data_IF_171473989198
#
_entry.id   IF_171473989198
#
_cell.length_a   1.000
_cell.length_b   1.000
_cell.length_c   1.000
_cell.angle_alpha   90.00
_cell.angle_beta   90.00
_cell.angle_gamma   90.00
#
_symmetry.space_group_name_H-M   'P 1'
#
loop_
_entity.id
_entity.type
_entity.pdbx_description
1 polymer ?
#
# COMPACT_ATOMS: atom_id res chain seq x y z
N UNK A 1 -8.04 -13.84 -24.35
CA UNK A 1 -7.23 -13.38 -25.07
C UNK A 1 -5.64 -12.88 -24.45
N UNK A 2 -4.62 -13.46 -25.18
CA UNK A 2 -3.45 -13.15 -24.66
C UNK A 2 -2.84 -11.42 -25.35
N UNK A 3 -3.02 -10.91 -24.03
CA UNK A 3 -2.20 -9.34 -24.33
C UNK A 3 -0.81 -9.25 -24.35
N UNK A 4 0.15 -9.01 -25.60
CA UNK A 4 0.98 -8.94 -25.62
C UNK A 4 1.43 -7.50 -24.37
N UNK A 5 2.90 -7.62 -24.35
CA UNK A 5 3.65 -7.38 -23.46
C UNK A 5 3.26 -5.54 -23.97
N UNK A 6 3.50 -5.38 -25.10
CA UNK A 6 3.18 -4.05 -25.91
C UNK A 6 1.65 -3.23 -25.82
N UNK A 7 0.98 -4.32 -26.04
CA UNK A 7 -0.53 -4.23 -25.86
C UNK A 7 -1.14 -3.84 -24.58
N UNK A 8 -0.29 -3.92 -23.41
CA UNK A 8 -0.75 -4.21 -22.06
C UNK A 8 -0.05 -2.81 -21.95
N UNK A 9 1.31 -2.39 -22.42
CA UNK A 9 1.61 -0.78 -22.03
C UNK A 9 0.89 0.13 -22.42
N UNK A 10 0.73 0.12 -24.05
CA UNK A 10 -0.19 0.98 -24.80
C UNK A 10 -1.20 1.28 -23.85
N UNK A 11 -1.84 0.42 -22.96
CA UNK A 11 -3.06 0.34 -22.59
C UNK A 11 -2.99 1.10 -21.57
N UNK A 12 -1.90 0.94 -20.53
CA UNK A 12 -0.95 1.92 -19.87
C UNK A 12 -1.52 2.49 -19.66
N UNK A 13 -0.78 3.90 -20.99
CA UNK A 13 -0.41 5.00 -21.26
C UNK A 13 -2.35 5.37 -21.59
N UNK A 14 -2.69 4.74 -21.88
CA UNK A 14 -4.72 4.85 -22.62
C UNK A 14 -5.47 5.33 -21.18
N UNK A 15 -4.80 4.31 -20.07
CA UNK A 15 -5.57 4.37 -18.95
C UNK A 15 -4.77 5.50 -17.82
N UNK A 16 -3.71 5.45 -18.05
CA UNK A 16 -3.38 6.96 -17.34
C UNK A 16 -3.40 8.13 -17.90
N UNK A 17 -4.03 8.49 -18.98
CA UNK A 17 -4.80 9.76 -19.35
C UNK A 17 -5.84 9.48 -18.35
N UNK A 18 -6.61 8.53 -18.30
CA UNK A 18 -8.34 8.32 -17.44
C UNK A 18 -7.80 8.57 -16.35
N UNK A 19 -6.68 8.04 -15.97
CA UNK A 19 -6.30 8.49 -14.18
C UNK A 19 -5.62 9.89 -14.33
N UNK A 20 -6.23 10.95 -14.85
CA UNK A 20 -5.52 12.53 -14.83
C UNK A 20 -4.30 12.91 -14.88
N UNK A 21 -3.74 11.91 -15.22
CA UNK A 21 -1.67 11.91 -16.00
C UNK A 21 -1.97 12.69 -17.24
N UNK A 22 -1.16 13.65 -16.84
CA UNK A 22 -1.71 15.00 -18.18
C UNK A 22 -0.88 13.98 -19.78
N UNK A 23 -1.11 14.83 -20.41
CA UNK A 23 -0.72 14.06 -22.17
C UNK A 23 0.14 13.14 -21.82
N UNK A 24 0.97 12.07 -21.56
CA UNK A 24 2.18 12.15 -21.82
C UNK A 24 2.03 11.65 -23.14
N UNK A 25 3.28 12.05 -23.79
CA UNK A 25 3.90 11.50 -25.29
C UNK A 25 3.59 10.21 -25.64
N UNK A 26 2.67 9.85 -25.91
CA UNK A 26 2.79 8.22 -26.79
C UNK A 26 3.98 7.81 -26.74
N UNK A 27 4.89 8.84 -28.14
CA UNK A 27 6.42 8.45 -28.19
C UNK A 27 7.01 7.66 -26.90
N UNK A 28 7.10 8.96 -26.23
CA UNK A 28 7.95 8.46 -24.91
C UNK A 28 7.35 7.02 -23.98
N UNK A 29 6.15 6.83 -24.07
CA UNK A 29 5.92 5.82 -23.40
C UNK A 29 6.31 4.28 -24.20
N UNK A 30 5.88 4.73 -25.97
CA UNK A 30 6.15 3.22 -26.15
C UNK A 30 8.18 3.43 -26.53
N UNK A 31 8.75 4.22 -26.03
CA UNK A 31 10.35 4.17 -26.12
C UNK A 31 10.29 3.36 -24.73
N UNK A 32 9.83 3.89 -23.91
CA UNK A 32 10.22 3.58 -22.68
C UNK A 32 9.67 1.96 -22.32
N UNK A 33 8.43 1.48 -23.02
CA UNK A 33 8.04 -0.02 -23.54
C UNK A 33 8.80 -0.57 -24.50
N UNK A 34 9.60 -0.41 -25.27
CA UNK A 34 10.56 -1.18 -26.44
C UNK A 34 12.34 -1.07 -25.82
N UNK A 35 12.47 0.19 -24.49
CA UNK A 35 13.77 0.06 -23.71
C UNK A 35 13.82 -0.87 -22.60
N UNK A 36 12.57 -0.79 -22.45
CA UNK A 36 12.24 -1.97 -20.66
C UNK A 36 13.15 -2.94 -21.08
N UNK A 37 13.75 -3.13 -20.59
CA UNK A 37 14.14 -4.70 -19.41
C UNK A 37 12.96 -4.56 -18.49
N UNK A 38 12.51 -5.76 -18.00
CA UNK A 38 11.15 -5.35 -16.72
C UNK A 38 12.19 -5.20 -15.58
N UNK A 39 11.45 -3.59 -15.03
CA UNK A 39 11.97 -3.56 -13.68
C UNK A 39 12.03 -4.41 -13.06
N UNK A 40 13.18 -4.80 -12.23
CA UNK A 40 13.90 -5.92 -10.90
C UNK A 40 12.76 -5.40 -10.07
N UNK A 41 11.96 -6.08 -8.83
CA UNK A 41 11.50 -5.75 -7.66
C UNK A 41 11.35 -7.06 -6.66
N UNK A 42 11.83 -6.27 -5.78
CA UNK A 42 11.63 -7.03 -4.19
C UNK A 42 10.93 -7.01 -3.79
N UNK A 43 10.28 -7.99 -2.84
CA UNK A 43 9.16 -7.95 -2.06
C UNK A 43 9.64 -8.60 -0.80
N UNK A 44 9.72 -7.79 0.49
CA UNK A 44 10.15 -8.07 1.43
C UNK A 44 8.70 -8.33 1.90
N UNK A 45 8.06 -9.63 2.43
CA UNK A 45 7.31 -9.46 3.92
C UNK A 45 8.28 -9.68 5.06
N UNK A 46 7.64 -8.77 6.23
CA UNK A 46 8.08 -9.02 7.31
C UNK A 46 7.00 -9.17 8.49
N UNK A 47 6.78 -8.45 9.65
CA UNK A 47 5.90 -8.95 10.41
C UNK A 47 4.38 -8.17 9.94
N UNK A 48 3.72 -9.28 9.51
CA UNK A 48 2.45 -8.38 8.70
C UNK A 48 1.40 -10.25 8.82
N UNK A 49 0.09 -9.56 7.73
CA UNK A 49 -0.50 -10.85 7.39
C UNK A 49 -0.70 -10.89 6.41
N UNK A 50 0.38 -10.75 4.92
CA UNK A 50 0.24 -11.07 4.24
C UNK A 50 -1.07 -10.43 2.75
N UNK A 51 -1.78 -9.53 3.87
CA UNK A 51 -3.15 -9.45 3.49
C UNK A 51 -3.11 -8.01 2.29
N UNK A 52 -1.81 -7.23 2.07
CA UNK A 52 -1.25 -6.17 0.87
C UNK A 52 -0.91 -7.59 -0.36
N UNK A 53 -0.29 -8.38 -0.02
CA UNK A 53 -0.10 -9.11 -1.27
C UNK A 53 -1.34 -9.87 -1.70
N UNK A 54 -2.62 -9.94 -0.97
CA UNK A 54 -3.25 -10.47 -1.63
C UNK A 54 -4.49 -9.40 -2.30
N UNK A 55 -4.56 -8.61 -1.78
CA UNK A 55 -5.17 -7.34 -2.13
C UNK A 55 -4.23 -7.22 -3.48
N UNK A 56 -3.41 -6.91 -3.63
CA UNK A 56 -2.37 -6.99 -4.71
C UNK A 56 -3.22 -7.80 -5.91
N UNK A 57 -3.05 -9.01 -5.67
CA UNK A 57 -3.62 -9.99 -6.27
C UNK A 57 -5.03 -10.20 -6.66
N UNK A 58 -6.05 -9.43 -5.83
CA UNK A 58 -7.33 -9.25 -5.91
C UNK A 58 -7.46 -7.90 -7.38
N UNK A 59 -6.61 -7.47 -7.69
CA UNK A 59 -6.31 -6.72 -8.82
C UNK A 59 -6.87 -7.75 -9.79
N UNK A 60 -8.19 -8.22 -9.97
CA UNK A 60 -8.37 -8.47 -11.07
C UNK A 60 -9.25 -7.55 -12.29
N UNK A 61 -9.54 -8.38 -13.53
CA UNK A 61 -10.40 -7.90 -14.53
C UNK A 61 -11.86 -7.92 -13.89
N UNK A 62 -12.53 -7.26 -14.31
CA UNK A 62 -14.14 -6.98 -13.81
C UNK A 62 -14.61 -6.76 -14.62
N UNK A 63 -15.25 -7.94 -15.41
CA UNK A 63 -16.09 -8.26 -16.63
C UNK A 63 -17.38 -7.27 -16.53
N UNK A 64 -17.63 -6.62 -15.77
CA UNK A 64 -19.05 -6.19 -15.28
C UNK A 64 -18.65 -4.09 -15.44
N UNK A 65 -17.06 -3.95 -15.80
CA UNK A 65 -17.18 -2.45 -15.80
C UNK A 65 -17.10 -2.03 -17.57
N UNK A 66 -17.52 -1.38 -18.12
CA UNK A 66 -17.47 -0.79 -19.41
C UNK A 66 -16.35 -1.60 -20.39
N UNK A 67 -16.26 -2.24 -21.15
CA UNK A 67 -15.33 -2.88 -22.12
C UNK A 67 -14.28 -1.35 -22.86
N UNK A 68 -14.50 -0.65 -23.12
CA UNK A 68 -13.70 0.62 -22.92
C UNK A 68 -12.39 1.47 -22.12
N UNK A 69 -12.81 0.58 -21.11
CA UNK A 69 -12.01 1.08 -19.98
C UNK A 69 -11.31 -0.38 -19.75
N UNK A 70 -10.16 -0.62 -20.12
CA UNK A 70 -9.14 -2.09 -20.12
C UNK A 70 -8.76 -1.96 -18.41
N UNK A 71 -9.13 -3.18 -17.74
CA UNK A 71 -8.79 -3.05 -16.25
C UNK A 71 -7.73 -3.64 -16.75
N UNK A 72 -6.99 -3.77 -15.87
CA UNK A 72 -5.21 -4.29 -15.54
C UNK A 72 -5.66 -5.36 -14.03
N UNK A 73 -5.09 -6.80 -14.29
CA UNK A 73 -5.08 -7.52 -13.33
C UNK A 73 -3.82 -7.53 -13.41
N UNK A 74 -3.75 -8.52 -11.66
CA UNK A 74 -2.08 -8.54 -11.18
C UNK A 74 -1.18 -9.75 -12.12
N UNK A 75 -2.02 -10.69 -13.00
CA UNK A 75 -1.02 -11.60 -14.08
C UNK A 75 -0.95 -11.00 -14.56
N UNK A 76 -1.17 -9.51 -14.89
CA UNK A 76 -0.38 -8.87 -16.40
C UNK A 76 0.30 -8.15 -15.76
N UNK A 77 0.43 -7.57 -14.54
CA UNK A 77 1.81 -6.58 -13.76
C UNK A 77 2.58 -7.58 -13.71
N UNK A 78 2.24 -8.66 -12.84
CA UNK A 78 3.59 -9.38 -12.36
C UNK A 78 4.08 -10.46 -13.93
N UNK A 79 3.62 -10.52 -14.70
CA UNK A 79 3.82 -11.81 -16.09
C UNK A 79 4.50 -10.52 -17.09
N UNK A 80 4.02 -9.58 -17.18
CA UNK A 80 4.46 -8.35 -18.33
C UNK A 80 5.09 -7.02 -18.16
N UNK A 81 4.77 -6.75 -16.98
CA UNK A 81 5.92 -5.46 -16.46
C UNK A 81 6.58 -5.11 -15.98
N UNK A 82 6.92 -6.19 -14.95
CA UNK A 82 7.76 -6.29 -13.03
C UNK A 82 8.52 -7.87 -13.89
N UNK A 83 9.86 -7.20 -13.17
CA UNK A 83 10.59 -8.54 -12.82
C UNK A 83 10.85 -9.30 -11.37
N UNK A 84 9.38 -10.12 -10.82
CA UNK A 84 9.71 -10.29 -9.75
C UNK A 84 10.95 -11.00 -9.10
N UNK A 85 11.87 -10.50 -8.74
CA UNK A 85 13.13 -11.63 -7.98
C UNK A 85 12.73 -12.03 -6.87
N UNK A 86 11.74 -11.87 -6.03
CA UNK A 86 11.69 -12.24 -4.36
C UNK A 86 10.37 -11.97 -4.22
N UNK A 87 9.94 -13.05 -3.77
CA UNK A 87 8.05 -12.30 -3.05
C UNK A 87 8.52 -13.91 -2.11
N UNK A 88 8.39 -13.87 -0.89
CA UNK A 88 8.08 -14.96 -0.02
C UNK A 88 6.93 -16.31 -0.31
N UNK A 89 5.81 -15.68 -0.91
CA UNK A 89 4.86 -16.63 -0.72
C UNK A 89 4.37 -16.72 -2.06
N UNK A 90 4.75 -16.14 -3.41
CA UNK A 90 4.79 -16.09 -4.47
C UNK A 90 5.81 -16.48 -5.49
N UNK A 91 6.96 -16.71 -5.24
CA UNK A 91 7.95 -17.21 -5.79
C UNK A 91 7.95 -19.02 -5.67
N UNK A 92 8.11 -19.23 -6.80
CA UNK A 92 8.14 -20.99 -6.77
C UNK A 92 9.34 -21.50 -6.19
N UNK A 93 10.42 -21.25 -5.42
CA UNK A 93 11.56 -21.23 -5.07
C UNK A 93 11.32 -21.18 -3.75
N UNK A 94 12.15 -22.06 -2.80
CA UNK A 94 12.21 -22.03 -1.20
C UNK A 94 13.50 -22.49 -0.51
N UNK A 95 13.64 -22.07 0.65
CA UNK A 95 15.02 -22.39 1.55
C UNK A 95 16.03 -21.74 0.60
N UNK A 96 16.99 -22.51 0.21
CA UNK A 96 18.67 -21.84 -0.39
C UNK A 96 18.44 -21.18 -1.76
N UNK A 97 17.50 -22.20 -2.52
CA UNK A 97 17.18 -21.12 -3.73
C UNK A 97 17.03 -20.16 -3.57
N UNK A 98 15.84 -19.84 -2.78
CA UNK A 98 15.06 -18.50 -2.92
C UNK A 98 16.47 -17.50 -1.99
N UNK A 99 16.97 -17.49 -1.15
CA UNK A 99 18.09 -17.17 -0.77
C UNK A 99 19.22 -16.89 -1.40
N UNK A 100 19.78 -17.54 -2.21
CA UNK A 100 20.60 -17.23 -3.83
C UNK A 100 19.93 -16.22 -4.11
N UNK A 101 18.83 -16.11 -5.07
CA UNK A 101 18.35 -15.67 -5.86
C UNK A 101 18.86 -13.52 -5.33
N UNK A 102 17.80 -13.97 -3.55
CA UNK A 102 17.49 -12.67 -3.00
C UNK A 102 19.16 -12.29 -2.74
N UNK A 103 19.82 -13.06 -1.92
CA UNK A 103 21.36 -12.52 -2.04
C UNK A 103 22.24 -12.05 -3.36
N UNK A 104 22.06 -12.56 -4.50
CA UNK A 104 22.72 -12.10 -6.09
C UNK A 104 21.94 -10.61 -6.36
N UNK A 105 20.61 -10.59 -6.45
CA UNK A 105 20.05 -9.65 -6.38
C UNK A 105 20.00 -8.39 -6.31
N UNK A 106 20.07 -8.48 -4.07
CA UNK A 106 20.33 -7.20 -3.76
C UNK A 106 21.56 -6.06 -3.99
N UNK A 107 22.60 -6.85 -4.83
CA UNK A 107 23.69 -6.14 -4.85
C UNK A 107 23.54 -5.69 -6.11
N UNK A 108 22.74 -5.86 -6.92
CA UNK A 108 22.36 -5.05 -8.53
C UNK A 108 21.30 -3.87 -7.61
N UNK A 109 21.31 -2.94 -8.81
CA UNK A 109 20.55 -1.37 -8.90
C UNK A 109 19.99 -1.10 -9.22
N UNK A 110 19.18 -0.58 -8.96
CA UNK A 110 17.71 0.43 -9.62
C UNK A 110 16.45 -0.22 -9.59
N UNK A 111 16.13 -1.77 -8.65
CA UNK A 111 15.02 -2.24 -8.16
C UNK A 111 14.01 -2.20 -7.75
N UNK A 112 12.94 -1.59 -7.98
CA UNK A 112 12.40 -1.54 -6.72
C UNK A 112 11.80 -2.12 -5.21
N UNK A 113 11.78 -1.91 -4.23
CA UNK A 113 11.63 -2.90 -2.71
C UNK A 113 10.41 -2.19 -2.51
N UNK A 114 9.59 -3.50 -2.65
CA UNK A 114 8.42 -3.39 -1.88
C UNK A 114 8.41 -3.75 -0.36
N UNK A 115 7.67 -3.26 0.75
CA UNK A 115 8.11 -3.43 2.10
C UNK A 115 6.60 -3.88 2.45
N UNK A 116 6.26 -4.88 2.98
CA UNK A 116 4.84 -5.69 3.45
C UNK A 116 4.74 -6.11 4.70
N UNK A 117 3.84 -5.39 5.96
CA UNK A 117 4.46 -5.96 7.30
C UNK A 117 5.22 -4.82 8.21
N UNK A 118 5.22 -4.39 9.78
CA UNK A 118 5.93 -3.46 10.31
C UNK A 118 7.31 -4.71 10.61
N UNK A 119 8.52 -3.62 10.86
CA UNK A 119 9.39 -4.36 11.20
C UNK A 119 9.45 -4.08 12.19
N UNK A 120 9.51 -5.26 13.34
CA UNK A 120 10.11 -5.91 14.49
C UNK A 120 11.89 -5.03 15.21
N UNK A 121 12.06 -4.71 15.68
CA UNK A 121 13.12 -3.96 16.00
C UNK A 121 13.72 -4.64 17.26
N UNK A 122 13.04 -5.13 18.43
CA UNK A 122 13.08 -5.70 19.78
C UNK A 122 14.21 -6.83 19.36
N UNK A 123 14.96 -6.99 20.48
CA UNK A 123 15.64 -8.44 20.85
C UNK A 123 16.50 -8.68 19.44
N UNK A 124 17.37 -7.15 18.89
CA UNK A 124 18.17 -6.97 17.38
C UNK A 124 17.10 -7.81 16.44
N UNK A 125 16.07 -7.72 15.84
CA UNK A 125 15.09 -7.75 15.14
C UNK A 125 14.56 -9.47 14.80
N UNK A 126 14.77 -10.37 15.94
CA UNK A 126 15.13 -11.66 16.04
C UNK A 126 13.31 -12.19 16.31
N UNK A 127 12.51 -11.03 16.37
CA UNK A 127 10.64 -11.38 15.84
C UNK A 127 10.34 -11.99 14.85
N UNK A 128 11.35 -11.51 14.05
CA UNK A 128 10.85 -11.23 12.48
C UNK A 128 11.98 -11.52 11.36
N UNK A 129 12.44 -13.32 11.17
CA UNK A 129 13.45 -13.82 10.52
C UNK A 129 12.79 -14.37 9.24
N UNK A 130 13.66 -14.10 7.98
CA UNK A 130 12.73 -13.88 6.62
C UNK A 130 13.97 -15.07 6.06
N UNK A 131 14.74 -15.42 6.22
CA UNK A 131 15.67 -16.12 6.05
C UNK A 131 17.15 -16.35 6.68
N UNK A 132 17.91 -16.73 5.64
CA UNK A 132 19.42 -16.76 6.58
C UNK A 132 20.50 -16.71 5.11
N UNK A 133 21.53 -16.38 6.37
CA UNK A 133 22.81 -15.36 5.18
C UNK A 133 24.03 -15.88 5.89
N UNK A 134 25.00 -16.58 5.15
CA UNK A 134 26.06 -17.08 5.52
C UNK A 134 25.96 -17.92 6.94
N UNK A 135 25.01 -18.90 6.92
CA UNK A 135 24.92 -19.81 8.11
C UNK A 135 24.28 -19.04 9.63
N UNK A 136 23.66 -17.98 9.55
CA UNK A 136 22.84 -17.07 10.39
C UNK A 136 21.67 -16.08 10.00
N UNK A 137 20.73 -16.08 10.96
CA UNK A 137 19.25 -15.73 10.93
C UNK A 137 19.54 -14.27 10.16
N UNK A 138 18.82 -13.91 8.89
CA UNK A 138 18.54 -13.09 8.04
C UNK A 138 17.55 -12.07 9.13
N UNK A 139 17.31 -11.05 9.68
CA UNK A 139 15.86 -10.90 10.25
C UNK A 139 15.42 -9.41 9.33
N UNK A 140 14.25 -9.72 9.51
CA UNK A 140 13.08 -8.49 8.89
C UNK A 140 13.98 -7.03 8.76
N UNK A 141 14.76 -6.68 9.93
CA UNK A 141 15.07 -5.11 9.73
C UNK A 141 16.53 -5.23 9.29
N UNK A 142 17.68 -6.37 9.59
CA UNK A 142 19.02 -6.33 8.74
C UNK A 142 18.73 -6.20 7.02
N UNK A 143 17.64 -7.27 6.40
CA UNK A 143 17.35 -7.43 4.94
C UNK A 143 16.57 -6.02 4.48
N UNK A 144 15.70 -4.97 5.39
CA UNK A 144 15.57 -3.93 5.22
C UNK A 144 16.55 -2.63 4.48
N UNK A 145 17.27 -2.96 5.74
CA UNK A 145 18.53 -1.77 5.21
C UNK A 145 19.50 -2.37 4.27
N UNK A 146 19.44 -3.42 4.28
CA UNK A 146 20.66 -4.46 3.27
C UNK A 146 20.02 -3.63 1.88
N UNK A 147 18.87 -4.11 1.60
CA UNK A 147 18.06 -4.18 0.48
C UNK A 147 17.80 -2.48 -0.19
N UNK A 148 17.72 -1.68 1.08
CA UNK A 148 17.54 0.23 0.83
C UNK A 148 18.72 0.67 0.08
N UNK A 149 19.73 0.00 0.42
CA UNK A 149 20.94 0.63 -0.37
C UNK A 149 20.62 1.00 -1.36
N UNK A 150 20.99 -0.29 -2.51
CA UNK A 150 20.85 -0.27 -4.22
C UNK A 150 19.27 -0.18 -4.55
N UNK A 151 18.26 -0.05 -3.73
CA UNK A 151 16.89 -0.01 -4.39
C UNK A 151 16.74 1.24 -4.64
N UNK A 152 16.21 1.94 -6.22
CA UNK A 152 15.70 2.81 -6.60
C UNK A 152 14.66 3.87 -5.87
N UNK A 153 13.20 2.68 -5.62
CA UNK A 153 12.30 3.32 -4.98
C UNK A 153 11.81 1.84 -3.51
N UNK A 154 11.68 2.63 -2.34
CA UNK A 154 10.93 1.63 -1.69
C UNK A 154 9.52 2.19 -1.17
N UNK A 155 8.41 1.26 -1.55
CA UNK A 155 6.94 1.23 -1.79
C UNK A 155 6.84 0.32 -0.22
N UNK A 156 6.19 1.50 0.87
CA UNK A 156 5.86 0.93 2.00
C UNK A 156 4.61 0.26 2.09
N UNK A 157 4.18 -1.13 2.14
CA UNK A 157 2.84 -1.58 1.59
C UNK A 157 1.92 -1.89 2.73
N UNK A 158 1.04 -1.10 2.59
CA UNK A 158 -0.20 -0.88 3.66
C UNK A 158 0.52 -0.47 5.22
N UNK A 159 -0.56 -0.21 6.05
CA UNK A 159 -0.68 0.45 7.34
C UNK A 159 0.72 -0.11 7.91
N UNK A 160 1.29 -0.98 8.53
CA UNK A 160 1.83 -1.53 8.93
C UNK A 160 3.26 -1.47 8.79
N UNK A 161 3.72 -1.55 7.64
CA UNK A 161 4.31 -0.91 6.81
C UNK A 161 4.99 0.55 6.71
N UNK A 162 3.54 1.06 6.30
CA UNK A 162 3.51 2.61 6.69
C UNK A 162 4.15 3.59 8.03
N UNK A 163 2.94 3.03 8.47
CA UNK A 163 3.14 3.51 9.65
C UNK A 163 2.92 2.44 11.03
N UNK A 164 3.43 1.64 11.35
CA UNK A 164 3.40 0.39 12.13
C UNK A 164 2.10 -0.62 12.27
N UNK A 165 0.97 0.39 12.08
CA UNK A 165 -0.22 -0.44 12.23
C UNK A 165 -1.15 -1.37 13.10
N UNK A 166 -1.25 -2.63 12.72
CA UNK A 166 -1.39 -3.31 13.90
C UNK A 166 -0.58 -4.10 14.35
N UNK A 167 0.36 -4.47 13.50
CA UNK A 167 1.72 -5.03 14.08
C UNK A 167 2.61 -4.40 15.09
N UNK A 168 2.36 -2.64 15.27
CA UNK A 168 2.73 -2.26 16.09
C UNK A 168 1.84 -1.58 17.18
N UNK A 169 0.76 -2.15 17.02
CA UNK A 169 -0.33 -1.77 18.20
C UNK A 169 -0.25 -2.24 19.88
N UNK A 170 -1.09 -1.56 20.55
CA UNK A 170 -0.90 -2.06 22.22
C UNK A 170 0.29 -1.51 22.33
N UNK A 171 0.70 -2.47 23.32
CA UNK A 171 2.23 -2.06 23.97
C UNK A 171 3.40 -2.17 23.41
N UNK A 172 2.50 -3.03 21.98
CA UNK A 172 4.09 -3.01 20.97
C UNK A 172 5.15 -3.21 21.50
N UNK A 173 5.37 -4.86 22.67
CA UNK A 173 6.39 -5.63 22.66
C UNK A 173 7.47 -6.00 21.78
N UNK A 174 6.98 -6.10 20.88
CA UNK A 174 8.55 -6.43 19.71
C UNK A 174 8.69 -5.45 19.01
N UNK A 175 8.42 -4.19 19.55
CA UNK A 175 9.11 -2.63 19.44
C UNK A 175 9.03 -2.88 17.46
N UNK A 176 7.87 -2.59 17.00
CA UNK A 176 7.05 -2.28 15.41
C UNK A 176 7.49 -1.00 15.23
N UNK A 177 8.25 -1.18 14.00
CA UNK A 177 8.69 0.26 13.89
C UNK A 177 8.21 0.25 12.19
N UNK A 178 7.84 1.63 11.71
CA UNK A 178 8.05 1.97 10.13
C UNK A 178 9.34 1.97 9.71
N UNK A 179 8.99 1.88 8.59
CA UNK A 179 9.29 1.64 7.32
C UNK A 179 10.59 3.10 6.89
N UNK A 180 10.02 4.33 7.19
CA UNK A 180 10.48 5.24 7.50
C UNK A 180 11.06 5.42 8.14
N UNK A 181 10.96 5.29 9.84
CA UNK A 181 11.50 4.86 11.13
C UNK A 181 12.81 4.39 11.24
N UNK A 182 12.75 3.70 10.26
CA UNK A 182 14.40 2.52 10.41
C UNK A 182 15.41 3.15 9.19
N UNK A 183 14.40 3.49 8.06
CA UNK A 183 15.69 4.18 6.74
C UNK A 183 15.85 5.51 7.09
N UNK A 184 15.68 6.20 7.88
CA UNK A 184 15.69 7.70 7.86
C UNK A 184 16.99 8.17 6.87
N UNK A 185 17.89 7.93 6.34
CA UNK A 185 18.93 8.55 5.49
C UNK A 185 18.12 7.74 3.91
N UNK A 186 17.19 7.09 3.93
CA UNK A 186 16.62 7.04 2.46
C UNK A 186 15.34 7.56 2.60
N UNK A 187 15.05 8.61 3.26
CA UNK A 187 13.83 9.50 3.29
C UNK A 187 13.12 10.06 1.89
N UNK A 188 14.13 10.10 0.75
CA UNK A 188 13.56 10.48 -0.54
C UNK A 188 13.21 9.32 -1.42
N UNK A 189 13.32 8.27 -1.07
CA UNK A 189 12.88 7.00 -1.69
C UNK A 189 11.84 6.49 -1.30
N UNK A 190 11.33 6.97 -0.03
CA UNK A 190 10.03 5.87 0.60
C UNK A 190 8.83 6.60 -0.16
N UNK A 191 8.07 5.57 0.04
CA UNK A 191 6.47 5.70 -0.52
C UNK A 191 5.58 5.06 0.13
N UNK A 192 4.86 6.00 1.29
CA UNK A 192 3.80 5.42 2.43
C UNK A 192 2.22 4.97 1.37
N UNK A 193 2.29 3.79 1.31
CA UNK A 193 1.23 3.11 0.75
C UNK A 193 0.31 2.90 1.66
N UNK A 194 -0.44 3.46 2.59
CA UNK A 194 -1.41 3.09 3.25
C UNK A 194 -2.88 1.88 3.23
N UNK A 195 -3.21 1.48 3.84
CA UNK A 195 -4.66 0.65 4.15
C UNK A 195 -4.41 -0.25 4.46
N UNK A 196 -5.43 -1.29 5.17
CA UNK A 196 -5.47 -2.79 5.85
C UNK A 196 -6.60 -3.59 4.92
N UNK A 197 -5.88 -4.19 4.12
CA UNK A 197 -4.76 -4.15 3.35
C UNK A 197 -5.02 -2.79 2.29
N UNK A 198 -3.74 -2.52 1.74
CA UNK A 198 -3.60 -1.44 0.74
C UNK A 198 -4.28 -1.62 -0.21
N UNK A 199 -5.12 -0.66 -1.08
CA UNK A 199 -6.02 -0.72 -1.95
C UNK A 199 -5.14 -1.37 -3.55
N UNK A 200 -5.69 -2.39 -3.68
CA UNK A 200 -4.81 -3.25 -5.32
C UNK A 200 -4.66 -2.46 -6.22
N UNK A 201 -5.48 -1.00 -6.47
CA UNK A 201 -4.90 0.21 -7.44
C UNK A 201 -4.44 0.97 -7.18
N UNK A 202 -4.26 1.05 -5.81
CA UNK A 202 -3.14 2.14 -5.30
C UNK A 202 -1.61 1.39 -5.49
N UNK A 203 -1.69 0.52 -5.27
CA UNK A 203 -0.44 -0.26 -4.65
C UNK A 203 0.33 -0.55 -6.63
N UNK A 204 -0.66 -1.20 -7.26
CA UNK A 204 -0.51 -1.00 -8.81
C UNK A 204 -0.09 -0.19 -9.38
N UNK A 205 -1.24 0.76 -9.13
CA UNK A 205 -0.83 2.35 -10.07
C UNK A 205 0.46 3.12 -9.39
N UNK A 206 0.97 2.68 -8.49
CA UNK A 206 2.39 3.67 -7.75
C UNK A 206 3.05 2.51 -8.21
N UNK A 207 3.25 1.39 -8.58
CA UNK A 207 4.34 0.51 -9.43
C UNK A 207 4.47 0.93 -10.99
N UNK A 208 2.72 1.39 -11.25
CA UNK A 208 3.04 1.53 -12.81
C UNK A 208 3.87 3.25 -13.49
N UNK A 209 3.38 3.93 -12.34
CA UNK A 209 3.73 5.66 -12.20
C UNK A 209 5.35 5.76 -12.62
N UNK A 210 5.54 4.81 -11.01
CA UNK A 210 6.95 4.67 -11.58
C UNK A 210 8.40 3.79 -12.39
N UNK A 211 7.33 2.94 -13.04
CA UNK A 211 8.00 2.29 -14.23
C UNK A 211 7.84 3.48 -15.28
N UNK A 212 7.03 4.45 -15.17
CA UNK A 212 6.50 5.06 -16.48
C UNK A 212 7.67 6.47 -16.23
N UNK A 213 8.44 6.31 -15.57
CA UNK A 213 9.23 7.51 -14.44
C UNK A 213 8.32 8.93 -14.08
N UNK A 214 7.55 8.64 -14.04
CA UNK A 214 6.94 9.24 -13.28
C UNK A 214 7.27 10.18 -11.94
N UNK A 215 7.32 11.46 -11.63
CA UNK A 215 7.62 11.47 -10.37
C UNK A 215 6.26 11.92 -9.60
N UNK A 216 6.21 11.55 -8.55
CA UNK A 216 5.04 11.28 -8.13
C UNK A 216 4.99 12.82 -6.51
N UNK A 217 3.95 13.16 -6.79
CA UNK A 217 4.11 15.17 -5.68
C UNK A 217 3.38 14.04 -4.32
N UNK A 218 4.18 14.31 -3.49
CA UNK A 218 4.53 13.34 -2.00
C UNK A 218 3.86 14.55 -1.39
N UNK A 219 2.91 14.21 0.06
CA UNK A 219 3.07 14.69 1.10
C UNK A 219 4.24 15.12 2.22
N UNK A 220 5.03 15.74 2.09
CA UNK A 220 6.16 16.15 2.52
C UNK A 220 6.30 17.52 3.70
N UNK A 221 5.16 17.66 3.18
CA UNK A 221 4.91 19.63 3.68
C UNK A 221 4.92 18.97 5.11
N UNK A 222 5.76 20.30 6.34
CA UNK A 222 5.31 20.31 7.76
C UNK A 222 3.77 21.11 7.83
N UNK A 223 3.48 22.25 6.79
CA UNK A 223 1.99 23.17 6.91
C UNK A 223 1.10 21.97 6.84
N UNK A 224 0.22 22.77 7.66
CA UNK A 224 -1.08 22.03 7.97
C UNK A 224 -1.96 22.96 6.58
N UNK A 225 -2.58 21.36 6.36
CA UNK A 225 -3.24 21.60 5.07
C UNK A 225 -4.54 22.32 5.60
N UNK A 226 -5.21 23.29 5.03
CA UNK A 226 -6.38 24.30 5.10
C UNK A 226 -7.59 23.71 5.78
N UNK A 227 -7.97 22.67 6.27
CA UNK A 227 -8.96 21.57 7.01
C UNK A 227 -8.10 21.30 8.52
N UNK A 228 -6.87 21.41 8.67
CA UNK A 228 -6.81 21.33 10.08
C UNK A 228 -6.10 19.95 10.63
N UNK A 229 -6.04 19.20 9.42
CA UNK A 229 -5.60 17.87 10.13
C UNK A 229 -4.22 17.56 9.72
N UNK A 230 -3.60 17.50 11.13
CA UNK A 230 -2.40 17.07 11.15
C UNK A 230 -1.90 15.80 10.75
N UNK A 231 -2.66 15.16 10.71
CA UNK A 231 -2.53 13.78 10.46
C UNK A 231 -1.79 13.83 8.98
N UNK A 232 -2.06 14.33 8.06
CA UNK A 232 -1.33 14.42 6.72
C UNK A 232 -0.17 14.92 6.42
N UNK A 233 0.67 15.69 7.48
CA UNK A 233 2.24 16.38 7.42
C UNK A 233 2.89 15.35 7.20
N UNK A 234 3.87 15.11 6.34
CA UNK A 234 5.18 14.69 6.42
C UNK A 234 4.89 12.84 6.28
N UNK A 235 3.65 12.99 5.65
CA UNK A 235 3.51 11.26 5.82
C UNK A 235 3.91 10.14 4.42
N UNK A 236 4.88 10.92 4.01
CA UNK A 236 5.14 10.66 2.60
C UNK A 236 3.75 9.81 1.12
N UNK A 237 2.98 10.20 1.47
CA UNK A 237 1.74 9.98 0.46
C UNK A 237 1.66 10.32 -0.78
N UNK A 238 1.47 9.49 -1.51
CA UNK A 238 1.15 10.20 -3.17
C UNK A 238 -0.58 10.96 -2.95
N UNK A 239 0.17 12.09 -3.14
CA UNK A 239 -0.90 13.40 -3.18
C UNK A 239 -2.48 12.55 -3.91
N UNK A 240 -1.91 12.10 -5.46
CA UNK A 240 -3.22 11.63 -6.20
C UNK A 240 -3.95 10.92 -5.33
N UNK A 241 -3.21 9.76 -4.79
CA UNK A 241 -3.79 8.45 -4.35
C UNK A 241 -4.47 8.89 -2.89
N UNK A 242 -3.82 10.24 -1.91
CA UNK A 242 -4.26 9.98 -0.65
C UNK A 242 -4.41 11.62 -0.72
N UNK A 243 -5.79 12.15 -1.67
CA UNK A 243 -5.98 14.08 -1.27
C UNK A 243 -6.37 14.04 0.21
N UNK A 244 -6.11 15.31 0.50
CA UNK A 244 -6.40 15.99 1.08
C UNK A 244 -7.83 16.03 2.30
N UNK A 245 -8.36 15.26 1.67
CA UNK A 245 -10.30 15.25 1.59
C UNK A 245 -10.17 14.12 2.71
N UNK A 246 -11.15 13.87 3.72
CA UNK A 246 -11.32 12.71 4.69
C UNK A 246 -12.61 12.13 3.54
N UNK A 247 -13.01 11.05 4.06
CA UNK A 247 -13.91 10.23 3.62
C UNK A 247 -15.27 10.91 5.05
N UNK A 248 -15.60 10.79 5.84
CA UNK A 248 -16.09 11.10 6.71
C UNK A 248 -16.75 12.51 6.39
N UNK A 249 -16.36 13.46 5.81
CA UNK A 249 -16.72 14.94 5.42
C UNK A 249 -17.09 15.19 3.75
N UNK A 250 -16.71 14.39 3.14
CA UNK A 250 -17.22 14.53 1.66
C UNK A 250 -17.26 13.54 1.13
N UNK A 251 -16.78 12.26 0.68
CA UNK A 251 -16.50 11.57 -0.04
C UNK A 251 -17.27 10.00 -0.35
N UNK A 252 -17.19 9.99 1.48
CA UNK A 252 -18.03 8.69 1.61
C UNK A 252 -19.87 9.19 0.86
N UNK A 253 -20.17 8.01 0.25
CA UNK A 253 -21.87 7.99 -0.28
C UNK A 253 -22.37 7.73 0.80
N UNK A 254 -22.22 7.19 1.69
CA UNK A 254 -23.26 6.72 3.20
C UNK A 254 -23.42 8.61 3.91
N UNK A 255 -22.90 9.53 3.56
CA UNK A 255 -22.91 10.55 4.12
C UNK A 255 -24.82 10.99 4.31
N UNK A 256 -25.26 10.89 2.97
CA UNK A 256 -26.34 11.43 2.81
C UNK A 256 -27.57 10.68 3.27
N UNK A 257 -27.17 9.37 3.73
CA UNK A 257 -28.36 8.48 4.40
C UNK A 257 -28.50 8.76 5.97
N UNK A 258 -29.74 8.21 6.44
CA UNK A 258 -29.46 8.43 7.62
C UNK A 258 -28.44 7.60 9.03
N UNK A 259 -28.24 8.30 10.30
CA UNK A 259 -27.35 7.30 10.94
C UNK A 259 -27.57 6.33 11.85
N UNK A 260 -26.91 5.27 11.20
CA UNK A 260 -27.60 3.82 11.96
C UNK A 260 -26.87 3.85 13.24
N UNK A 261 -27.96 3.06 13.88
CA UNK A 261 -27.44 2.94 15.67
C UNK A 261 -27.44 1.16 15.85
N UNK A 262 -27.65 0.29 14.34
CA UNK A 262 -27.10 -1.10 14.37
C UNK A 262 -26.19 -1.47 13.16
N UNK A 263 -25.51 -2.10 13.56
CA UNK A 263 -24.29 -2.77 12.73
C UNK A 263 -25.01 -4.25 11.27
N UNK A 264 -24.46 -4.35 10.53
CA UNK A 264 -25.33 -5.24 9.58
C UNK A 264 -26.60 -4.37 8.80
N UNK A 265 -26.63 -3.11 8.64
CA UNK A 265 -27.77 -2.38 7.69
C UNK A 265 -27.12 -1.76 6.55
N UNK A 266 -27.48 -1.89 5.39
CA UNK A 266 -27.36 -1.54 3.80
C UNK A 266 -27.85 -0.02 4.15
N UNK A 267 -26.81 1.12 3.16
CA UNK A 267 -26.78 1.97 2.97
C UNK A 267 -27.55 3.23 3.78
N UNK A 268 -26.66 2.90 5.24
CA UNK A 268 -26.79 3.54 6.34
C UNK A 268 -25.11 4.86 6.91
N UNK A 269 -25.41 5.67 7.62
CA UNK A 269 -24.30 6.08 8.07
C UNK A 269 -23.80 5.63 9.11
N UNK A 270 -22.37 5.01 9.77
CA UNK A 270 -21.98 4.75 10.82
C UNK A 270 -21.33 5.79 11.42
N UNK A 271 -21.81 6.53 11.50
CA UNK A 271 -21.17 7.98 12.25
C UNK A 271 -21.32 8.16 13.67
N UNK A 272 -22.50 7.32 14.19
CA UNK A 272 -23.26 7.00 15.52
C UNK A 272 -22.78 5.58 15.95
N UNK A 273 -22.03 4.89 15.52
CA UNK A 273 -21.39 3.64 15.69
C UNK A 273 -20.01 3.91 16.01
N UNK A 274 -19.56 4.90 16.10
CA UNK A 274 -18.08 4.93 16.13
C UNK A 274 -17.21 5.24 14.69
N UNK A 275 -17.63 4.73 13.55
CA UNK A 275 -17.45 5.15 12.46
C UNK A 275 -15.79 6.01 12.10
N UNK A 276 -14.55 5.89 11.90
CA UNK A 276 -13.23 6.26 11.55
C UNK A 276 -13.20 7.07 10.29
N UNK A 277 -14.34 7.09 9.60
CA UNK A 277 -14.54 7.86 8.17
C UNK A 277 -13.81 9.39 7.99
N UNK A 278 -13.73 10.18 9.40
CA UNK A 278 -13.00 11.71 9.71
C UNK A 278 -11.52 11.19 9.64
N UNK A 279 -11.20 10.31 9.46
CA UNK A 279 -9.93 9.61 10.27
C UNK A 279 -9.38 8.81 8.71
N UNK A 280 -9.59 8.94 8.16
CA UNK A 280 -9.53 8.19 6.37
C UNK A 280 -9.58 9.32 5.32
N UNK A 281 -8.51 9.26 4.67
CA UNK A 281 -8.49 10.01 3.36
C UNK A 281 -7.63 8.92 2.41
N UNK A 282 -8.51 8.46 1.38
CA UNK A 282 -7.88 7.91 -0.23
C UNK A 282 -8.75 8.65 -1.40
N UNK A 283 -8.28 8.81 -2.40
CA UNK A 283 -8.79 8.93 -3.49
C UNK A 283 -10.38 9.18 -3.83
N UNK A 284 -10.71 7.67 -2.94
CA UNK A 284 -12.05 7.24 -3.09
C UNK A 284 -12.35 6.62 -1.47
N UNK A 285 -13.42 6.67 -0.97
CA UNK A 285 -13.79 5.66 0.17
C UNK A 285 -13.77 4.30 -0.53
N UNK A 286 -13.76 3.39 0.33
CA UNK A 286 -13.63 1.77 0.03
C UNK A 286 -14.94 1.23 -0.11
N UNK A 287 -16.00 2.28 -0.37
CA UNK A 287 -17.52 2.03 -0.75
C UNK A 287 -17.51 1.91 -2.13
N UNK A 288 -16.89 3.28 -2.73
CA UNK A 288 -16.87 3.23 -4.02
C UNK A 288 -15.69 2.26 -5.17
N UNK A 289 -16.31 1.71 -6.02
CA UNK A 289 -15.36 1.38 -6.56
C UNK A 289 -14.15 2.13 -6.98
N UNK A 290 -12.82 1.58 -7.12
CA UNK A 290 -11.72 2.79 -8.21
C UNK A 290 -11.31 1.93 -9.48
N UNK A 291 -11.87 2.55 -10.46
CA UNK A 291 -11.59 1.79 -11.86
C UNK A 291 -12.29 0.77 -11.95
N UNK A 292 -13.53 0.31 -10.57
CA UNK A 292 -14.33 -0.77 -11.59
C UNK A 292 -14.09 -2.10 -10.33
N UNK A 293 -12.59 -1.81 -9.50
CA UNK A 293 -12.37 -2.92 -8.42
C UNK A 293 -12.92 -2.31 -7.38
N UNK A 294 -13.50 -3.74 -6.43
CA UNK A 294 -14.12 -3.31 -4.91
C UNK A 294 -12.26 -3.79 -3.90
N UNK A 295 -12.28 -2.37 -2.92
CA UNK A 295 -11.14 -2.70 -2.08
C UNK A 295 -11.80 -3.95 -1.46
N UNK A 296 -11.25 -4.62 -1.46
CA UNK A 296 -11.35 -6.20 -0.19
C UNK A 296 -12.73 -7.32 -1.14
N UNK A 297 -13.07 -6.91 -2.16
CA UNK A 297 -14.13 -7.89 -3.57
C UNK A 297 -15.41 -7.43 -2.01
N UNK A 298 -15.94 -6.72 -1.41
CA UNK A 298 -16.66 -5.90 -1.04
C UNK A 298 -17.43 -4.83 -0.50
N UNK A 299 -16.07 -3.54 -1.50
CA UNK A 299 -16.40 -2.44 -1.45
C UNK A 299 -16.37 -1.91 0.39
N UNK A 300 -15.05 -2.78 0.66
CA UNK A 300 -14.31 -2.69 2.27
C UNK A 300 -15.39 -3.15 2.79
N UNK A 301 -14.94 -2.42 4.59
CA UNK A 301 -15.61 -2.53 5.26
C UNK A 301 -17.10 -1.98 5.14
N UNK A 302 -17.59 -1.16 4.97
CA UNK A 302 -18.56 -0.17 4.52
C UNK A 302 -19.68 -1.18 3.60
N UNK A 303 -18.95 -2.08 2.69
CA UNK A 303 -19.49 -2.54 1.82
C UNK A 303 -19.82 -4.11 2.52
N UNK A 304 -19.10 -4.33 3.53
CA UNK A 304 -19.47 -5.47 4.62
C UNK A 304 -20.46 -5.27 5.29
N UNK A 305 -21.07 -4.10 5.81
CA UNK A 305 -22.11 -3.98 6.54
C UNK A 305 -21.20 -3.50 7.85
N UNK A 306 -20.39 -2.96 7.99
CA UNK A 306 -19.62 -2.35 8.95
C UNK A 306 -19.00 -0.71 8.67
N UNK A 307 -18.39 -0.08 9.82
CA UNK A 307 -18.03 1.10 9.81
C UNK A 307 -16.59 1.23 9.27
N UNK A 308 -16.35 2.45 9.20
CA UNK A 308 -15.18 2.61 8.58
C UNK A 308 -13.92 2.22 10.09
N UNK A 309 -12.74 1.95 9.78
CA UNK A 309 -11.95 1.57 11.19
C UNK A 309 -10.77 2.86 10.85
N UNK A 310 -10.71 3.33 9.72
CA UNK A 310 -9.84 4.43 9.53
C UNK A 310 -8.09 3.74 9.00
N UNK A 311 -7.87 3.00 8.92
CA UNK A 311 -7.04 2.41 8.12
C UNK A 311 -5.82 2.57 7.49
N UNK A 312 -6.37 3.55 6.73
CA UNK A 312 -5.20 4.64 6.26
C UNK A 312 -4.48 5.97 6.96
N UNK A 313 -5.08 6.12 8.15
CA UNK A 313 -4.59 7.04 9.23
C UNK A 313 -3.09 6.45 9.77
N UNK A 314 -2.50 7.39 10.27
CA UNK A 314 -0.99 7.17 10.67
C UNK A 314 -1.19 6.37 12.10
N UNK A 315 -2.32 7.24 13.13
CA UNK A 315 -2.72 6.75 14.25
C UNK A 315 -3.15 5.48 14.50
N UNK A 316 -3.55 4.85 13.35
CA UNK A 316 -3.99 3.59 13.12
C UNK A 316 -3.62 2.56 13.70
N UNK A 317 -3.77 1.38 14.86
CA UNK A 317 -5.57 1.49 15.04
C UNK A 317 -5.74 1.84 16.34
N UNK A 318 -5.32 3.61 16.60
CA UNK A 318 -5.76 4.18 17.77
C UNK A 318 -5.32 3.41 18.92
N UNK A 319 -4.85 3.32 19.29
CA UNK A 319 -4.11 2.93 20.86
C UNK A 319 -3.13 3.61 20.83
N UNK A 320 -3.34 4.13 22.32
CA UNK A 320 -3.09 5.03 22.79
C UNK A 320 -2.60 4.80 24.44
N UNK A 321 -0.97 4.45 25.16
CA UNK A 321 -0.52 4.54 26.39
C UNK A 321 -0.89 6.06 26.76
N UNK A 322 -1.54 6.00 28.00
CA UNK A 322 -1.52 7.01 29.21
C UNK A 322 -1.44 6.51 30.11
N UNK A 323 0.38 7.00 30.98
CA UNK A 323 1.18 6.74 31.83
C UNK A 323 1.19 5.14 31.83
N UNK A 324 2.12 4.48 30.65
CA UNK A 324 1.73 3.19 30.89
C UNK A 324 0.80 2.04 30.46
N UNK A 325 -0.92 2.50 30.81
CA UNK A 325 -1.92 2.16 30.72
C UNK A 325 -2.50 2.11 29.41
N UNK A 326 -2.50 0.98 28.41
CA UNK A 326 -3.27 1.08 27.27
C UNK A 326 -4.57 1.66 27.48
N UNK A 327 -4.84 3.05 27.03
CA UNK A 327 -6.15 3.23 27.33
C UNK A 327 -6.65 2.99 25.92
N UNK A 328 -7.35 2.24 25.71
CA UNK A 328 -7.95 1.78 24.06
C UNK A 328 -8.87 2.73 23.83
N UNK A 329 -8.23 3.38 23.42
CA UNK A 329 -9.40 4.25 22.14
C UNK A 329 -9.51 3.06 21.03
N UNK A 330 -10.71 2.09 21.25
CA UNK A 330 -10.69 0.95 20.54
C UNK A 330 -10.77 1.37 19.06
N UNK A 331 -10.69 0.41 18.09
CA UNK A 331 -10.97 1.02 16.62
C UNK A 331 -12.21 1.35 16.32
N UNK A 332 -13.11 1.14 17.25
CA UNK A 332 -14.24 1.48 17.80
C UNK A 332 -14.42 2.32 18.53
N UNK A 333 -14.93 3.59 18.73
CA UNK A 333 -15.24 4.71 19.52
C UNK A 333 -16.61 4.35 19.97
N UNK A 334 -17.39 3.42 20.54
CA UNK A 334 -18.60 3.90 20.96
C UNK A 334 -19.01 4.56 22.11
N UNK A 335 -19.93 5.86 21.51
CA UNK A 335 -20.29 6.96 22.70
C UNK A 335 -21.48 6.33 22.80
#
# INVERSE_FOLDING_TARGET
MKMTRRDFLKWMVASGVALGMGKMDIAKAEEIINSATSTPVIWLQAAGCSGCTLSFLDMVENETYDKTVACYNAEDVLMNTIDLKYHSTLMASASSECMEVLNSEYKESGYILVVEGGIPTGESGNYCIVGERDGKPLTAMQALKDFAVNAKYIIAAGTCSAFRGVSGAGDNLTEVKAVDQILTEYDKKIINLPGCPVHPYILGGTIVKLLLGETLEMFTDTARTSGGDSTLMNTKRPKYFYPAVLHGSTTCPLLKFNKSTTLGTCRQCFERMGCRGHDANTIVSCYTKLWGVDWMNKKGCLGAGSMCIGCSNPSFPFTTKTNGVATSSSIYNFK
#
